data_IF_851307527510
#
_entry.id   IF_851307527510
#
_cell.length_a   1.000
_cell.length_b   1.000
_cell.length_c   1.000
_cell.angle_alpha   90.00
_cell.angle_beta   90.00
_cell.angle_gamma   90.00
#
_symmetry.space_group_name_H-M   'P 1'
#
loop_
_entity.id
_entity.type
_entity.pdbx_description
1 polymer ?
#
# COMPACT_ATOMS: atom_id res chain seq x y z
N UNK A 1 5.49 10.90 -11.74
CA UNK A 1 4.60 9.88 -11.39
C UNK A 1 4.53 9.78 -9.84
N UNK A 2 2.87 10.01 -9.35
CA UNK A 2 2.47 10.24 -8.04
C UNK A 2 2.15 8.62 -7.36
N UNK A 3 2.97 8.36 -6.23
CA UNK A 3 2.34 7.32 -5.32
C UNK A 3 1.78 7.57 -4.52
N UNK A 4 0.59 7.06 -4.38
CA UNK A 4 -0.58 8.23 -3.44
C UNK A 4 -1.06 6.71 -2.36
N UNK A 5 -1.42 6.52 -1.02
CA UNK A 5 -1.37 5.57 -0.06
C UNK A 5 -2.23 6.28 0.84
N UNK A 6 -2.64 5.30 1.41
CA UNK A 6 -4.08 5.39 2.24
C UNK A 6 -3.65 4.92 3.71
N UNK A 7 -4.02 5.48 4.75
CA UNK A 7 -3.33 4.25 5.61
C UNK A 7 -4.90 4.17 6.49
N UNK A 8 -4.89 3.23 7.33
CA UNK A 8 -6.15 3.24 8.34
C UNK A 8 -7.38 2.28 7.11
N UNK A 9 -7.09 1.60 6.13
CA UNK A 9 -8.17 1.42 5.13
C UNK A 9 -8.87 0.35 5.79
N UNK A 10 -8.71 -0.63 6.75
CA UNK A 10 -8.91 -2.41 7.21
C UNK A 10 -8.98 -2.11 8.94
N UNK A 11 -10.40 -2.55 8.96
CA UNK A 11 -10.76 -1.78 10.65
C UNK A 11 -9.74 -3.40 11.52
N UNK A 12 -9.49 -4.44 11.27
CA UNK A 12 -8.75 -5.05 11.65
C UNK A 12 -7.40 -4.73 12.27
N UNK A 13 -6.77 -3.69 11.11
CA UNK A 13 -5.35 -3.37 11.13
C UNK A 13 -5.70 -1.77 11.87
N UNK A 14 -6.54 -1.06 11.92
CA UNK A 14 -7.00 0.03 12.83
C UNK A 14 -6.92 -0.50 14.06
N UNK A 15 -7.37 -1.54 14.68
CA UNK A 15 -7.71 -2.19 16.03
C UNK A 15 -6.45 -2.48 16.68
N UNK A 16 -5.48 -2.93 15.74
CA UNK A 16 -3.71 -3.40 16.00
C UNK A 16 -3.23 -2.38 16.29
N UNK A 17 -3.34 -1.47 16.13
CA UNK A 17 -1.98 -0.42 15.73
C UNK A 17 -3.14 1.06 16.87
N UNK A 18 -4.30 1.18 16.97
CA UNK A 18 -4.95 2.21 17.24
C UNK A 18 -6.08 1.98 18.04
N UNK A 19 -6.09 1.06 18.97
CA UNK A 19 -7.00 0.01 19.67
C UNK A 19 -8.24 1.44 20.45
N UNK A 20 -7.54 2.91 20.43
CA UNK A 20 -8.41 3.62 21.29
C UNK A 20 -8.93 4.83 20.27
N UNK A 21 -9.02 4.80 19.15
CA UNK A 21 -8.80 5.56 17.71
C UNK A 21 -10.29 4.93 17.50
N UNK A 22 -11.07 5.83 17.14
CA UNK A 22 -12.47 5.97 16.26
C UNK A 22 -11.76 5.52 14.78
N UNK A 23 -12.49 4.93 13.72
CA UNK A 23 -12.41 4.26 12.47
C UNK A 23 -12.85 5.46 12.13
N UNK A 24 -11.79 5.85 10.57
CA UNK A 24 -11.85 7.24 9.94
C UNK A 24 -13.27 7.17 8.93
N UNK A 25 -13.57 8.43 9.17
CA UNK A 25 -14.78 8.52 8.15
C UNK A 25 -14.84 9.02 6.77
N UNK A 26 -13.24 9.76 6.90
CA UNK A 26 -13.00 9.92 5.42
C UNK A 26 -11.35 8.83 4.81
N UNK A 27 -11.22 8.71 3.82
CA UNK A 27 -9.85 8.41 3.63
C UNK A 27 -8.44 9.19 4.66
N UNK A 28 -7.79 8.21 5.09
CA UNK A 28 -6.26 8.77 5.14
C UNK A 28 -5.56 8.93 4.12
N UNK A 29 -5.12 10.15 3.35
CA UNK A 29 -4.45 10.06 2.53
C UNK A 29 -2.63 10.46 2.78
N UNK A 30 -1.55 10.11 2.42
CA UNK A 30 -0.43 10.44 2.61
C UNK A 30 0.27 10.28 1.27
N UNK A 31 1.25 10.81 0.71
CA UNK A 31 2.44 10.95 -0.54
C UNK A 31 3.65 9.87 -0.43
N UNK A 32 3.94 9.34 -1.07
CA UNK A 32 5.25 8.83 -1.07
C UNK A 32 5.96 9.42 -3.10
N UNK A 33 7.24 9.99 -2.59
CA UNK A 33 8.05 10.34 -3.63
C UNK A 33 8.07 9.58 -4.69
N UNK A 34 8.38 9.84 -6.07
CA UNK A 34 8.83 8.63 -7.01
C UNK A 34 10.05 7.69 -6.91
N UNK A 35 10.80 8.79 -5.53
CA UNK A 35 12.06 7.75 -5.75
C UNK A 35 11.80 6.62 -4.70
N UNK A 36 10.69 7.01 -3.93
CA UNK A 36 10.13 5.78 -3.04
C UNK A 36 10.44 4.39 -3.80
N UNK A 37 10.11 4.56 -5.03
CA UNK A 37 9.45 3.38 -5.54
C UNK A 37 11.01 1.83 -5.93
N UNK A 38 10.48 1.11 -5.17
CA UNK A 38 11.20 -0.16 -5.87
C UNK A 38 10.82 -1.32 -6.65
N UNK A 39 11.27 -1.64 -7.83
CA UNK A 39 10.31 -2.50 -8.76
C UNK A 39 11.99 -3.66 -9.05
N UNK A 40 11.49 -4.48 -9.95
CA UNK A 40 12.48 -5.19 -10.88
C UNK A 40 13.21 -6.02 -9.79
N UNK A 41 11.94 -6.82 -8.80
CA UNK A 41 13.19 -7.63 -7.58
C UNK A 41 14.02 -7.00 -7.37
N UNK A 42 14.43 -5.82 -7.45
CA UNK A 42 15.65 -5.07 -6.49
C UNK A 42 15.38 -5.60 -5.07
N UNK A 43 16.97 -5.37 -4.24
CA UNK A 43 16.92 -6.21 -2.41
C UNK A 43 16.24 -4.34 -2.42
N UNK A 44 15.53 -4.83 -1.15
CA UNK A 44 15.59 -3.81 -0.03
C UNK A 44 16.77 -3.32 0.97
N UNK A 45 16.91 -2.06 1.04
CA UNK A 45 18.22 -1.76 1.31
C UNK A 45 17.56 -1.34 3.28
N UNK A 46 17.42 -1.75 4.39
CA UNK A 46 17.24 -1.25 5.38
C UNK A 46 17.95 0.35 5.96
N UNK A 47 17.01 1.19 5.78
CA UNK A 47 17.49 2.08 6.09
C UNK A 47 18.36 2.81 7.95
N UNK A 48 19.54 3.24 7.46
CA UNK A 48 20.14 3.35 8.84
C UNK A 48 20.20 4.21 9.87
N UNK A 49 18.73 5.61 9.34
CA UNK A 49 18.09 5.89 10.16
C UNK A 49 16.72 5.71 11.21
N UNK A 50 16.65 4.57 10.91
CA UNK A 50 15.38 3.68 11.34
C UNK A 50 15.67 2.58 12.34
N UNK A 51 15.85 2.19 13.44
CA UNK A 51 15.80 1.28 14.17
C UNK A 51 14.53 0.21 14.41
N UNK A 52 13.57 0.70 13.28
CA UNK A 52 12.22 -0.48 12.85
C UNK A 52 11.64 0.02 11.72
N UNK A 53 12.08 -1.03 10.61
CA UNK A 53 10.88 -0.70 9.71
C UNK A 53 10.22 -1.84 9.36
N UNK A 54 8.89 -1.69 9.44
CA UNK A 54 7.47 -2.59 9.45
C UNK A 54 7.26 -2.54 7.70
N UNK A 55 6.86 -3.78 7.41
CA UNK A 55 6.12 -4.22 6.17
C UNK A 55 4.73 -4.04 6.57
N UNK A 56 4.00 -3.19 5.33
CA UNK A 56 2.54 -3.55 4.94
C UNK A 56 2.59 -3.87 3.66
N UNK A 57 1.79 -5.07 3.79
CA UNK A 57 1.34 -5.80 2.40
C UNK A 57 0.04 -5.25 1.99
N UNK A 58 0.15 -4.64 0.68
CA UNK A 58 -1.27 -3.53 0.18
C UNK A 58 -1.52 -4.15 -1.64
N UNK A 59 -2.80 -4.35 -1.74
CA UNK A 59 -3.10 -4.33 -3.49
C UNK A 59 -2.64 -2.74 -3.23
N UNK A 60 -1.91 -2.73 -4.93
CA UNK A 60 -1.34 -1.37 -5.31
C UNK A 60 -2.73 -1.60 -6.72
N UNK A 61 -2.70 -0.22 -7.46
CA UNK A 61 -3.78 0.07 -8.11
C UNK A 61 -2.58 1.11 -8.79
N UNK A 62 -2.62 0.39 -10.22
CA UNK A 62 -2.58 1.65 -11.63
C UNK A 62 -3.34 1.98 -12.24
N UNK A 63 -2.79 3.70 -12.21
CA UNK A 63 -3.86 4.54 -13.30
C UNK A 63 -3.65 4.77 -14.23
N UNK A 64 -4.50 4.74 -15.31
CA UNK A 64 -4.57 4.83 -16.49
C UNK A 64 -4.72 5.84 -16.81
N UNK A 65 -5.62 6.47 -16.63
CA UNK A 65 -6.34 7.58 -17.18
C UNK A 65 -6.20 8.73 -16.64
N UNK A 66 -6.20 10.25 -17.14
CA UNK A 66 -5.90 11.68 -16.69
C UNK A 66 -7.32 11.44 -16.04
N UNK A 67 -7.72 12.34 -14.77
CA UNK A 67 -8.71 12.58 -14.34
C UNK A 67 -8.80 13.34 -13.11
N UNK A 68 -9.96 14.28 -12.72
CA UNK A 68 -10.10 14.88 -11.55
C UNK A 68 -11.53 15.13 -11.39
N UNK A 69 -11.60 15.27 -10.15
CA UNK A 69 -13.35 15.43 -9.78
C UNK A 69 -14.35 14.11 -10.45
N UNK A 70 -13.39 12.73 -10.12
CA UNK A 70 -14.21 11.77 -10.81
C UNK A 70 -15.55 11.40 -9.77
N UNK A 71 -16.23 11.38 -10.05
CA UNK A 71 -17.76 10.46 -9.93
C UNK A 71 -17.57 8.76 -9.55
N UNK A 72 -18.22 8.55 -8.59
CA UNK A 72 -17.84 7.09 -7.73
C UNK A 72 -17.96 5.68 -9.20
N UNK A 73 -19.48 6.17 -9.84
CA UNK A 73 -19.56 5.74 -10.42
C UNK A 73 -18.79 5.14 -11.68
N UNK A 74 -17.66 5.96 -11.92
CA UNK A 74 -16.92 5.91 -13.22
C UNK A 74 -15.68 5.79 -13.22
N UNK A 75 -14.77 5.66 -11.72
CA UNK A 75 -14.02 5.34 -11.12
C UNK A 75 -13.30 4.13 -11.85
N UNK A 76 -13.89 2.89 -11.62
CA UNK A 76 -13.50 1.77 -12.63
C UNK A 76 -13.02 2.25 -13.67
N UNK A 77 -13.06 3.11 -14.85
CA UNK A 77 -12.64 3.23 -15.56
C UNK A 77 -10.92 4.25 -16.15
N UNK A 78 -10.85 4.37 -14.47
CA UNK A 78 -9.79 4.83 -14.30
C UNK A 78 -8.50 3.77 -13.89
N UNK A 79 -8.40 3.11 -14.03
CA UNK A 79 -7.64 2.26 -13.31
C UNK A 79 -7.38 0.76 -14.22
N UNK A 80 -6.62 0.18 -14.46
CA UNK A 80 -5.86 -0.92 -15.29
C UNK A 80 -5.76 -2.07 -15.02
N UNK A 81 -4.64 -2.08 -14.11
CA UNK A 81 -3.91 -3.53 -13.46
C UNK A 81 -4.10 -2.91 -11.67
N UNK A 82 -3.47 -4.12 -11.39
CA UNK A 82 -3.38 -4.35 -10.23
C UNK A 82 -2.14 -5.17 -9.51
N UNK A 83 -1.29 -5.09 -8.27
CA UNK A 83 -0.31 -6.02 -8.07
C UNK A 83 -0.33 -5.76 -6.54
N UNK A 84 0.80 -6.80 -5.73
CA UNK A 84 0.67 -6.78 -4.04
C UNK A 84 1.67 -5.99 -4.01
N UNK A 85 1.88 -4.62 -3.31
CA UNK A 85 3.22 -3.95 -3.37
C UNK A 85 3.70 -4.32 -1.65
N UNK A 86 4.23 -3.54 -0.77
CA UNK A 86 4.89 -3.24 0.38
C UNK A 86 4.62 -1.58 0.56
N UNK A 87 4.30 -1.17 1.78
CA UNK A 87 4.45 0.35 2.17
C UNK A 87 5.65 -0.13 2.81
N UNK A 88 6.39 0.01 2.92
CA UNK A 88 7.69 0.15 4.14
C UNK A 88 7.36 1.14 5.11
N UNK A 89 7.53 0.97 6.14
CA UNK A 89 7.37 2.24 7.41
C UNK A 89 8.50 2.01 8.21
N UNK A 90 8.94 3.22 8.93
CA UNK A 90 10.03 3.29 9.52
C UNK A 90 9.31 3.46 11.30
N UNK A 91 8.98 1.96 11.61
CA UNK A 91 8.07 2.48 12.24
C UNK A 91 8.27 3.46 14.04
N UNK A 92 9.55 3.65 14.43
CA UNK A 92 9.87 4.44 15.20
C UNK A 92 9.61 5.81 14.71
N UNK A 93 10.04 5.95 13.76
CA UNK A 93 9.99 7.53 13.32
C UNK A 93 8.37 7.88 13.03
N UNK A 94 7.66 7.05 12.64
CA UNK A 94 6.31 7.61 12.61
C UNK A 94 5.61 7.47 14.25
N UNK A 95 5.98 6.82 14.82
CA UNK A 95 5.58 7.05 16.20
C UNK A 95 5.93 7.97 17.08
N UNK A 96 6.74 8.61 16.74
CA UNK A 96 7.15 9.84 17.24
C UNK A 96 6.91 11.17 16.77
N UNK A 97 6.84 11.32 15.01
CA UNK A 97 5.69 11.70 14.61
C UNK A 97 4.23 12.01 14.98
N UNK A 98 3.42 11.06 14.99
CA UNK A 98 2.36 10.81 15.72
C UNK A 98 2.50 11.78 17.00
N UNK A 99 3.20 11.28 17.68
CA UNK A 99 2.86 11.41 19.14
C UNK A 99 3.26 13.53 19.05
N UNK A 100 3.84 13.64 18.09
CA UNK A 100 4.33 15.46 17.92
C UNK A 100 2.91 15.83 17.33
N UNK A 101 2.24 15.36 16.54
CA UNK A 101 1.47 15.92 15.58
C UNK A 101 1.93 16.27 14.12
N UNK A 102 3.34 15.81 13.49
CA UNK A 102 3.92 15.90 12.72
C UNK A 102 3.29 15.36 11.40
N UNK A 103 3.76 15.76 10.09
CA UNK A 103 3.42 14.79 8.76
C UNK A 103 4.44 13.23 8.74
N UNK A 104 3.50 12.33 8.23
CA UNK A 104 4.29 10.84 7.96
C UNK A 104 5.54 11.08 6.67
N UNK A 105 5.78 12.05 6.39
CA UNK A 105 6.52 11.61 4.59
C UNK A 105 7.73 10.57 4.80
N UNK A 106 8.81 11.39 6.01
CA UNK A 106 10.04 10.93 6.28
C UNK A 106 10.27 9.59 7.02
N UNK A 107 8.87 9.02 7.66
CA UNK A 107 8.58 7.65 7.99
C UNK A 107 7.91 6.68 6.93
N UNK A 108 7.36 7.39 6.06
CA UNK A 108 6.65 6.33 5.05
C UNK A 108 7.23 6.79 3.38
N UNK A 109 7.79 8.12 3.18
CA UNK A 109 8.25 8.55 1.48
C UNK A 109 10.27 8.46 1.65
N UNK A 110 10.29 7.51 2.45
CA UNK A 110 11.81 7.45 2.19
C UNK A 110 12.01 6.45 0.60
N UNK A 111 13.45 6.53 0.49
CA UNK A 111 13.89 6.22 -1.06
C UNK A 111 13.71 4.37 -0.90
N UNK A 112 13.18 3.58 -1.77
CA UNK A 112 12.69 2.33 -1.71
C UNK A 112 11.66 1.67 -0.80
N UNK A 113 11.02 3.10 -0.10
CA UNK A 113 10.00 2.87 0.87
C UNK A 113 8.88 1.75 0.31
N UNK A 114 8.23 2.26 -1.25
CA UNK A 114 7.05 1.58 -1.84
C UNK A 114 7.88 0.89 -2.97
N UNK A 115 7.59 -0.78 -2.02
CA UNK A 115 7.86 -1.77 -3.14
C UNK A 115 6.66 -2.47 -4.30
N UNK A 116 6.42 -2.68 -5.35
CA UNK A 116 5.82 -3.45 -6.13
C UNK A 116 6.09 -4.60 -6.80
N UNK A 117 5.44 -5.16 -7.32
CA UNK A 117 5.52 -6.34 -8.09
C UNK A 117 5.13 -6.37 -9.37
N UNK A 118 4.58 -7.44 -10.33
CA UNK A 118 4.50 -7.31 -11.86
C UNK A 118 3.15 -7.33 -11.63
N UNK A 119 2.52 -6.07 -12.44
CA UNK A 119 0.92 -6.23 -12.63
C UNK A 119 0.29 -6.64 -13.49
N UNK A 120 -0.81 -7.52 -12.63
CA UNK A 120 -2.05 -7.90 -13.65
C UNK A 120 -2.90 -7.25 -14.55
N UNK A 121 -3.70 -7.28 -15.41
CA UNK A 121 -5.06 -6.76 -16.08
C UNK A 121 -6.35 -6.85 -14.52
N UNK A 122 -6.62 -5.80 -14.40
CA UNK A 122 -8.09 -5.79 -14.08
C UNK A 122 -9.00 -6.84 -14.40
N UNK A 123 -9.32 -7.18 -15.88
CA UNK A 123 -9.60 -7.76 -16.45
C UNK A 123 -9.52 -9.20 -16.51
N UNK A 124 -8.71 -9.80 -15.65
CA UNK A 124 -8.51 -11.23 -15.18
C UNK A 124 -9.65 -11.71 -13.80
N UNK A 125 -9.87 -10.69 -13.26
CA UNK A 125 -10.74 -10.72 -12.06
C UNK A 125 -12.11 -10.52 -12.44
N UNK A 126 -13.08 -10.83 -11.59
CA UNK A 126 -14.62 -10.62 -11.59
C UNK A 126 -14.99 -9.74 -10.82
N UNK A 127 -13.94 -9.32 -9.73
CA UNK A 127 -14.52 -7.94 -8.67
C UNK A 127 -13.24 -8.20 -7.98
N UNK A 128 -12.86 -7.02 -8.53
CA UNK A 128 -11.41 -6.54 -8.19
C UNK A 128 -11.23 -5.92 -6.16
N UNK A 129 -13.25 -5.95 -5.99
CA UNK A 129 -13.15 -5.64 -4.74
C UNK A 129 -13.52 -7.08 -3.71
N UNK A 130 -12.90 -7.73 -4.54
CA UNK A 130 -12.82 -9.67 -3.60
C UNK A 130 -11.72 -10.18 -4.14
N UNK A 131 -10.23 -10.22 -3.79
CA UNK A 131 -9.34 -10.43 -4.27
C UNK A 131 -8.27 -11.12 -2.56
N UNK A 132 -8.11 -12.13 -2.79
CA UNK A 132 -7.29 -12.74 -2.04
C UNK A 132 -5.97 -12.01 -2.06
N UNK A 133 -4.62 -11.76 -1.00
CA UNK A 133 -3.29 -11.38 -0.98
C UNK A 133 -2.93 -11.78 0.34
N UNK A 134 -1.25 -12.27 0.11
CA UNK A 134 -0.47 -12.17 1.24
C UNK A 134 0.84 -12.17 0.99
N UNK A 135 1.45 -12.19 2.13
CA UNK A 135 2.80 -11.73 1.88
C UNK A 135 3.47 -12.86 2.78
N UNK A 136 4.29 -13.97 2.35
CA UNK A 136 5.58 -14.52 2.58
C UNK A 136 6.58 -14.24 2.98
N UNK A 137 7.67 -14.60 4.16
CA UNK A 137 8.69 -14.22 4.90
C UNK A 137 9.26 -15.38 4.51
N UNK A 138 10.27 -15.68 4.00
CA UNK A 138 11.28 -16.94 4.34
C UNK A 138 10.32 -18.30 4.07
N UNK A 139 9.07 -18.31 3.24
CA UNK A 139 7.77 -19.46 2.74
C UNK A 139 6.92 -19.58 3.98
N UNK A 140 6.91 -18.69 5.28
CA UNK A 140 6.15 -18.13 6.05
C UNK A 140 4.76 -17.06 5.54
N UNK A 141 3.63 -17.53 5.72
CA UNK A 141 2.58 -16.51 5.47
C UNK A 141 3.00 -15.21 6.13
N UNK A 142 3.28 -14.51 6.78
CA UNK A 142 2.87 -13.76 8.14
C UNK A 142 2.00 -12.07 7.36
N UNK A 143 1.55 -12.01 6.46
CA UNK A 143 0.34 -11.19 6.36
C UNK A 143 -0.30 -11.87 5.40
N UNK A 144 -2.00 -11.35 5.47
CA UNK A 144 -2.97 -11.97 4.66
C UNK A 144 -4.08 -11.03 4.85
N UNK A 145 -4.83 -10.39 3.64
CA UNK A 145 -6.33 -9.83 3.50
C UNK A 145 -6.98 -10.43 2.49
N UNK A 146 -8.44 -9.98 2.38
CA UNK A 146 -8.93 -9.93 1.05
C UNK A 146 -9.56 -8.36 0.69
N UNK A 147 -9.56 -7.74 -0.58
CA UNK A 147 -10.21 -6.43 -0.81
C UNK A 147 -11.35 -6.14 -0.34
N UNK A 148 -12.80 -7.17 0.21
CA UNK A 148 -13.76 -6.78 0.38
C UNK A 148 -13.85 -6.44 1.94
N UNK A 149 -12.98 -6.00 2.71
CA UNK A 149 -12.55 -5.72 3.89
C UNK A 149 -12.25 -4.74 3.75
N UNK A 150 -11.70 -4.15 2.93
CA UNK A 150 -11.54 -2.38 2.85
C UNK A 150 -12.52 -1.45 3.67
N UNK A 151 -12.03 -0.90 3.97
CA UNK A 151 -13.18 0.75 4.45
C UNK A 151 -13.96 0.68 3.86
N UNK A 152 -13.16 2.10 2.68
CA UNK A 152 -13.12 2.42 1.50
C UNK A 152 -13.01 1.48 0.59
N UNK A 153 -13.55 1.42 -0.57
CA UNK A 153 -13.78 0.66 -1.71
C UNK A 153 -12.24 1.36 -2.49
N UNK A 154 -11.96 0.51 -3.28
CA UNK A 154 -11.10 1.71 -5.08
C UNK A 154 -11.46 2.20 -5.13
N UNK A 155 -12.74 2.05 -5.96
CA UNK A 155 -13.91 3.59 -6.76
C UNK A 155 -13.84 4.40 -5.69
N UNK A 156 -14.12 4.63 -4.17
CA UNK A 156 -14.89 5.36 -3.70
C UNK A 156 -12.89 6.09 -2.99
N UNK A 157 -12.00 5.66 -3.35
CA UNK A 157 -10.84 6.14 -2.76
C UNK A 157 -10.66 6.61 -4.05
N UNK A 158 -10.46 6.65 -5.12
CA UNK A 158 -10.24 6.91 -6.34
C UNK A 158 -11.05 8.82 -6.54
N UNK A 159 -12.53 8.04 -6.27
CA UNK A 159 -13.26 9.50 -6.21
C UNK A 159 -13.13 10.48 -5.21
N UNK A 160 -12.63 10.29 -4.50
CA UNK A 160 -11.81 10.95 -2.73
C UNK A 160 -10.63 11.78 -3.22
N UNK A 161 -10.03 11.26 -4.03
CA UNK A 161 -8.88 11.46 -3.94
C UNK A 161 -8.48 12.24 -5.17
N UNK A 162 -9.49 12.35 -6.16
CA UNK A 162 -9.56 13.14 -7.42
C UNK A 162 -10.14 14.67 -7.20
N UNK A 163 -10.58 14.59 -6.15
CA UNK A 163 -10.87 15.88 -5.56
C UNK A 163 -10.07 17.35 -5.17
N UNK A 164 -9.08 16.36 -5.06
CA UNK A 164 -7.15 16.92 -3.82
C UNK A 164 -6.56 16.70 -5.10
N UNK A 165 -6.41 15.84 -6.03
CA UNK A 165 -5.06 15.49 -6.97
C UNK A 165 -5.62 14.96 -7.98
N UNK A 166 -4.72 16.20 -9.47
CA UNK A 166 -5.58 14.89 -10.84
C UNK A 166 -4.69 14.09 -10.69
N UNK A 167 -5.48 12.62 -10.68
CA UNK A 167 -5.01 11.61 -11.29
C UNK A 167 -3.73 11.46 -12.62
N UNK A 168 -2.78 10.70 -12.70
CA UNK A 168 -2.43 10.82 -14.34
C UNK A 168 -1.76 9.49 -14.21
N UNK A 169 -1.96 9.03 -15.53
CA UNK A 169 -1.41 7.78 -16.38
C UNK A 169 0.20 7.35 -15.58
N UNK A 170 0.21 5.99 -14.78
CA UNK A 170 1.18 5.57 -14.37
C UNK A 170 1.10 6.07 -13.02
N UNK A 171 0.68 6.90 -12.11
CA UNK A 171 0.09 6.96 -10.39
C UNK A 171 -0.60 5.78 -10.15
N UNK A 172 0.69 5.55 -9.23
CA UNK A 172 -0.16 4.58 -8.12
C UNK A 172 -1.00 4.75 -6.93
N UNK A 173 -1.84 3.83 -6.55
CA UNK A 173 -2.96 3.54 -5.06
C UNK A 173 -2.14 2.58 -4.77
N UNK A 174 -1.89 2.88 -3.31
CA UNK A 174 -1.39 1.76 -1.91
C UNK A 174 -3.02 1.96 -1.46
N UNK A 175 -3.38 0.42 -1.56
CA UNK A 175 -5.09 1.12 -1.32
C UNK A 175 -5.14 1.34 0.61
N UNK A 176 -3.95 0.41 1.06
CA UNK A 176 -3.84 0.24 2.68
C UNK A 176 -4.01 -0.79 2.89
N UNK A 177 -3.27 -1.11 4.25
CA UNK A 177 -2.52 -2.86 4.82
C UNK A 177 -3.80 -3.37 5.41
N UNK A 178 -3.98 -4.99 5.64
CA UNK A 178 -4.68 -5.44 6.77
C UNK A 178 -3.80 -5.78 8.18
N UNK A 179 -4.33 -6.53 8.78
CA UNK A 179 -3.67 -6.69 10.28
C UNK A 179 -2.39 -7.39 9.83
N UNK A 180 -1.67 -7.74 10.61
CA UNK A 180 -0.21 -8.77 10.92
C UNK A 180 1.03 -7.77 9.89
N UNK A 181 0.89 -6.43 10.25
CA UNK A 181 2.28 -5.65 9.60
C UNK A 181 3.18 -6.00 11.01
N UNK A 182 4.56 -5.88 10.44
CA UNK A 182 5.78 -6.48 11.39
C UNK A 182 7.11 -6.20 11.06
N UNK A 183 8.19 -6.42 11.64
CA UNK A 183 9.83 -5.48 11.66
C UNK A 183 10.05 -6.48 10.08
N UNK A 184 11.26 -6.16 9.20
CA UNK A 184 11.90 -6.94 8.37
C UNK A 184 13.13 -6.89 9.23
N UNK A 185 14.32 -7.55 8.17
CA UNK A 185 15.08 -8.05 9.03
C UNK A 185 16.24 -8.45 7.74
N UNK A 186 17.89 -8.23 7.57
CA UNK A 186 18.58 -8.34 6.74
C UNK A 186 18.97 -9.92 6.56
N UNK A 187 18.46 -10.35 4.79
CA UNK A 187 18.46 -11.22 4.76
C UNK A 187 17.20 -12.71 4.45
N UNK A 188 16.30 -11.58 5.10
CA UNK A 188 14.79 -12.44 4.60
C UNK A 188 14.85 -12.04 3.14
N UNK A 189 13.86 -13.20 2.73
CA UNK A 189 13.32 -13.18 1.43
C UNK A 189 11.58 -12.86 1.15
N UNK A 190 11.61 -12.01 0.90
CA UNK A 190 9.60 -11.43 0.92
C UNK A 190 8.71 -12.00 -0.57
N UNK A 191 7.99 -12.22 -0.56
CA UNK A 191 7.32 -13.01 -1.65
C UNK A 191 5.82 -13.02 -1.33
N UNK A 192 5.42 -11.82 -2.34
CA UNK A 192 4.01 -10.92 -2.00
C UNK A 192 3.02 -11.90 -3.59
N UNK A 193 1.64 -12.33 -3.02
CA UNK A 193 1.02 -13.14 -3.52
C UNK A 193 -0.19 -12.51 -3.86
N UNK A 194 -1.13 -12.33 -5.16
CA UNK A 194 -2.51 -12.18 -5.45
C UNK A 194 -3.16 -13.22 -6.53
N UNK A 195 -4.51 -13.34 -5.54
CA UNK A 195 -5.40 -14.66 -6.38
C UNK A 195 -4.32 -15.94 -6.43
N UNK A 196 -3.45 -16.21 -5.54
CA UNK A 196 -2.08 -17.54 -5.39
C UNK A 196 -1.04 -17.15 -6.23
N UNK A 197 -1.44 -16.13 -7.05
CA UNK A 197 -0.01 -15.89 -8.04
C UNK A 197 0.93 -15.23 -7.32
N UNK A 198 2.19 -15.78 -7.78
CA UNK A 198 3.31 -15.06 -7.04
C UNK A 198 3.57 -13.64 -7.96
N UNK A 199 3.21 -12.59 -7.06
CA UNK A 199 3.57 -11.25 -8.03
C UNK A 199 5.08 -10.55 -7.52
N UNK A 200 4.86 -10.68 -6.11
CA UNK A 200 6.65 -10.21 -5.47
C UNK A 200 7.38 -11.18 -5.19
N UNK A 201 8.64 -10.19 -5.75
CA UNK A 201 9.68 -11.87 -4.96
C UNK A 201 10.88 -10.33 -4.77
N UNK A 202 11.63 -10.32 -3.70
CA UNK A 202 12.53 -9.34 -3.27
C UNK A 202 13.30 -10.22 -2.04
N UNK A 203 14.48 -9.03 -2.27
CA UNK A 203 15.42 -10.07 -0.48
C UNK A 203 15.64 -8.38 0.06
N UNK A 204 15.69 -8.32 1.44
CA UNK A 204 15.87 -7.28 2.53
C UNK A 204 17.41 -7.66 2.67
N UNK A 205 18.09 -6.71 2.26
CA UNK A 205 19.69 -6.10 3.01
C UNK A 205 20.20 -5.19 3.86
#
# INVERSE_FOLDING_TARGET
MKIIAIGMNYVAHCHELHANENLPEEPVIFMKPDSALLKDSKPFFIPDFSKRVDYETELVVRICRLGKNIAPRFAHRYYDAVTVGVDFTARDLQQRLRAEGKPWEISKGFDNSAVIGDFVPVSRFKDVQNLDFHLNIDGNTVQQGNTRDMIFSIDNLIAYISQFYTLKIGDLLYTGTPVGVGPVSIGQHLEGYLEGEKLLDFYVR
#
